data_IF_229445993169
#
_entry.id   IF_229445993169
#
_cell.length_a   1.000
_cell.length_b   1.000
_cell.length_c   1.000
_cell.angle_alpha   90.00
_cell.angle_beta   90.00
_cell.angle_gamma   90.00
#
_symmetry.space_group_name_H-M   'P 1'
#
loop_
_entity.id
_entity.type
_entity.pdbx_description
1 polymer ?
#
# COMPACT_ATOMS: atom_id res chain seq x y z
N UNK A 1 14.08 -29.91 1.36
CA UNK A 1 12.85 -30.42 0.32
C UNK A 1 12.44 -29.35 0.28
N UNK A 2 12.66 -28.33 -0.90
CA UNK A 2 11.95 -27.10 -1.50
C UNK A 2 9.96 -27.47 -1.77
N UNK A 3 9.35 -26.89 -1.66
CA UNK A 3 8.13 -26.81 -1.37
C UNK A 3 8.23 -26.75 -3.01
N UNK A 4 7.11 -27.44 -4.43
CA UNK A 4 7.06 -27.25 -5.59
C UNK A 4 6.32 -25.86 -5.72
N UNK A 5 6.42 -25.36 -6.99
CA UNK A 5 6.36 -23.91 -7.00
C UNK A 5 5.43 -24.87 -7.55
N UNK A 6 3.82 -24.12 -7.26
CA UNK A 6 2.65 -24.03 -8.40
C UNK A 6 2.63 -23.17 -8.88
N UNK A 7 3.08 -23.62 -10.43
CA UNK A 7 2.11 -23.09 -11.18
C UNK A 7 0.76 -22.24 -11.49
N UNK A 8 1.22 -21.27 -11.40
CA UNK A 8 -0.07 -20.32 -11.72
C UNK A 8 -0.91 -20.60 -12.67
N UNK A 9 -2.35 -21.17 -12.81
CA UNK A 9 -2.80 -21.41 -13.89
C UNK A 9 -3.05 -19.55 -14.17
N UNK A 10 -3.25 -19.77 -15.58
CA UNK A 10 -3.74 -18.82 -16.69
C UNK A 10 -4.58 -17.97 -16.28
N UNK A 11 -5.16 -17.44 -14.90
CA UNK A 11 -6.33 -17.01 -14.66
C UNK A 11 -6.19 -16.26 -13.38
N UNK A 12 -6.64 -15.14 -13.42
CA UNK A 12 -6.63 -13.77 -12.33
C UNK A 12 -5.25 -13.86 -11.56
N UNK A 13 -5.30 -12.35 -11.27
CA UNK A 13 -4.30 -12.10 -10.58
C UNK A 13 -4.28 -12.99 -8.88
N UNK A 14 -2.90 -13.19 -8.31
CA UNK A 14 -3.17 -14.00 -7.11
C UNK A 14 -3.73 -13.25 -6.03
N UNK A 15 -3.38 -11.93 -6.33
CA UNK A 15 -4.29 -11.08 -4.55
C UNK A 15 -5.95 -10.76 -5.55
N UNK A 16 -6.58 -11.04 -6.35
CA UNK A 16 -7.78 -11.14 -6.57
C UNK A 16 -9.03 -11.70 -5.20
N UNK A 17 -9.50 -10.72 -5.37
CA UNK A 17 -10.60 -11.47 -3.95
C UNK A 17 -10.10 -11.07 -2.79
N UNK A 18 -8.46 -10.37 -2.63
CA UNK A 18 -8.36 -9.78 -1.09
C UNK A 18 -8.15 -8.16 -1.22
N UNK A 19 -9.27 -8.00 -0.43
CA UNK A 19 -10.00 -6.68 0.02
C UNK A 19 -8.89 -5.75 0.18
N UNK A 20 -7.99 -6.14 1.25
CA UNK A 20 -6.59 -6.01 1.65
C UNK A 20 -5.57 -5.57 0.76
N UNK A 21 -5.48 -6.26 -0.32
CA UNK A 21 -4.60 -5.69 -1.15
C UNK A 21 -5.04 -4.81 -2.13
N UNK A 22 -4.14 -3.74 -2.53
CA UNK A 22 -4.72 -3.03 -3.60
C UNK A 22 -3.41 -3.22 -4.45
N UNK A 23 -3.53 -3.18 -5.46
CA UNK A 23 -2.46 -3.36 -6.49
C UNK A 23 -3.20 -1.89 -7.81
N UNK A 24 -2.03 -0.96 -7.55
CA UNK A 24 -2.28 0.79 -8.62
C UNK A 24 -1.47 0.51 -9.52
N UNK A 25 -1.41 0.85 -10.58
CA UNK A 25 -0.77 1.80 -11.68
C UNK A 25 -0.78 2.81 -11.87
N UNK A 26 0.10 3.56 -12.33
CA UNK A 26 0.30 5.00 -13.15
C UNK A 26 -0.84 5.18 -13.95
N UNK A 27 -2.25 6.26 -13.69
CA UNK A 27 -3.38 6.31 -14.71
C UNK A 27 -4.87 5.85 -13.62
N UNK A 28 -4.20 4.91 -12.61
CA UNK A 28 -5.23 4.52 -11.43
C UNK A 28 -5.95 6.21 -10.45
N UNK A 29 -7.18 6.02 -9.98
CA UNK A 29 -7.20 6.71 -9.34
C UNK A 29 -6.36 6.51 -7.73
N UNK A 30 -5.14 6.64 -7.81
CA UNK A 30 -4.02 6.28 -6.78
C UNK A 30 -4.56 7.10 -5.73
N UNK A 31 -4.45 8.20 -5.56
CA UNK A 31 -5.19 9.42 -4.60
C UNK A 31 -5.63 9.17 -3.66
N UNK A 32 -7.32 9.07 -4.74
CA UNK A 32 -8.79 8.41 -3.74
C UNK A 32 -8.53 7.27 -2.98
N UNK A 33 -7.61 6.20 -3.47
CA UNK A 33 -7.31 5.12 -3.01
C UNK A 33 -6.47 4.84 -1.63
N UNK A 34 -5.71 5.88 -1.99
CA UNK A 34 -4.59 6.01 -0.27
C UNK A 34 -5.33 6.59 0.29
N UNK A 35 -5.99 7.76 0.15
CA UNK A 35 -6.55 8.75 1.22
C UNK A 35 -7.60 8.07 2.02
N UNK A 36 -8.47 6.83 1.21
CA UNK A 36 -9.43 6.20 1.99
C UNK A 36 -8.95 5.06 2.81
N UNK A 37 -8.28 4.51 2.40
CA UNK A 37 -7.56 3.82 3.28
C UNK A 37 -6.93 4.18 4.52
N UNK A 38 -6.05 5.46 4.12
CA UNK A 38 -5.65 6.70 5.52
C UNK A 38 -6.77 7.01 6.18
N UNK A 39 -7.97 7.61 5.65
CA UNK A 39 -8.75 8.06 6.69
C UNK A 39 -9.46 6.69 7.50
N UNK A 40 -9.34 5.08 7.02
CA UNK A 40 -9.82 4.05 7.97
C UNK A 40 -8.92 3.97 8.83
N UNK A 41 -7.46 4.11 8.71
CA UNK A 41 -6.77 3.84 9.55
C UNK A 41 -5.53 4.82 10.27
N UNK A 42 -6.42 5.63 10.06
CA UNK A 42 -5.23 7.37 10.75
C UNK A 42 -5.48 7.32 12.21
N UNK A 43 -6.41 6.55 12.97
CA UNK A 43 -6.83 6.41 14.35
C UNK A 43 -7.08 4.74 14.72
N UNK A 44 -6.75 4.03 14.11
CA UNK A 44 -7.29 2.30 14.05
C UNK A 44 -5.89 1.68 14.75
N UNK A 45 -5.58 2.25 15.84
CA UNK A 45 -4.77 1.17 16.78
C UNK A 45 -4.39 0.39 16.85
N UNK A 46 -5.82 -0.42 17.37
CA UNK A 46 -6.34 -1.72 17.75
C UNK A 46 -7.06 -2.32 17.21
N UNK A 47 -7.04 -1.59 15.53
CA UNK A 47 -7.97 -2.93 14.24
C UNK A 47 -7.37 -4.03 14.25
N UNK A 48 -8.04 -4.83 13.80
CA UNK A 48 -7.93 -5.76 13.43
C UNK A 48 -7.37 -5.80 11.39
N UNK A 49 -8.06 -4.68 11.15
CA UNK A 49 -7.89 -4.36 9.67
C UNK A 49 -6.21 -3.95 9.09
N UNK A 50 -6.13 -4.78 8.08
CA UNK A 50 -4.81 -4.79 7.49
C UNK A 50 -4.67 -3.80 5.65
N UNK A 51 -3.84 -3.12 5.39
CA UNK A 51 -3.85 -3.35 4.26
C UNK A 51 -2.55 -3.00 3.14
N UNK A 52 -2.37 -3.36 2.34
CA UNK A 52 -1.48 -3.27 1.48
C UNK A 52 -1.39 -2.78 0.21
N UNK A 53 -0.49 -1.79 0.12
CA UNK A 53 -0.27 -1.28 -1.23
C UNK A 53 0.38 -1.16 -2.14
N UNK A 54 0.18 -2.04 -3.74
CA UNK A 54 1.66 -2.51 -4.27
C UNK A 54 1.32 -1.20 -5.30
N UNK A 55 2.61 -0.92 -5.39
CA UNK A 55 2.69 -0.17 -6.53
C UNK A 55 3.41 -0.04 -7.87
N UNK A 56 2.65 -0.79 -8.97
CA UNK A 56 3.67 -1.26 -10.16
C UNK A 56 4.69 -0.11 -10.65
N UNK A 57 5.27 -0.41 -11.53
CA UNK A 57 6.41 0.56 -11.63
C UNK A 57 6.07 1.89 -13.00
N UNK A 58 6.44 2.60 -12.93
CA UNK A 58 6.12 3.82 -13.79
C UNK A 58 5.82 5.41 -12.61
N UNK A 59 5.28 6.50 -13.08
CA UNK A 59 5.50 7.78 -12.28
C UNK A 59 3.97 7.89 -11.80
N UNK A 60 3.58 8.44 -10.84
CA UNK A 60 2.54 8.82 -10.09
C UNK A 60 2.38 10.33 -9.58
N UNK A 61 3.35 11.25 -10.45
CA UNK A 61 3.59 12.33 -10.69
C UNK A 61 3.16 12.74 -9.27
N UNK A 62 2.74 13.69 -8.83
CA UNK A 62 2.17 14.37 -7.73
C UNK A 62 1.31 13.99 -6.63
N UNK A 63 1.53 12.25 -6.45
CA UNK A 63 1.13 11.70 -5.85
C UNK A 63 1.90 11.96 -4.50
N UNK A 64 1.32 12.00 -3.41
CA UNK A 64 1.23 12.30 -2.19
C UNK A 64 0.49 11.06 -1.36
N UNK A 65 1.30 9.92 -0.33
CA UNK A 65 0.59 8.71 0.48
C UNK A 65 0.42 9.18 1.90
N UNK A 66 -0.36 9.76 2.64
CA UNK A 66 -0.04 9.48 4.11
C UNK A 66 -0.72 8.27 4.55
N UNK A 67 0.54 7.63 5.56
CA UNK A 67 0.18 6.31 6.01
C UNK A 67 -0.48 6.12 7.28
N UNK A 68 -1.19 5.16 7.41
CA UNK A 68 -2.14 5.04 8.78
C UNK A 68 -1.54 3.85 9.75
N UNK A 69 -2.05 3.32 10.58
CA UNK A 69 -1.82 2.70 11.08
C UNK A 69 -1.98 1.13 10.53
N UNK A 70 -1.47 0.20 10.20
CA UNK A 70 -1.28 -1.19 9.62
C UNK A 70 -1.25 -1.22 8.03
N UNK A 71 -0.86 0.01 7.66
CA UNK A 71 -0.60 -0.15 6.19
C UNK A 71 0.86 -0.36 5.86
N UNK A 72 0.97 -0.84 4.66
CA UNK A 72 2.53 -1.38 3.72
C UNK A 72 2.06 -0.57 3.00
N UNK A 73 2.76 0.21 2.27
CA UNK A 73 3.29 0.58 0.95
C UNK A 73 4.32 -0.23 0.23
N UNK A 74 4.18 -0.80 -1.08
CA UNK A 74 5.54 -1.39 -1.77
C UNK A 74 5.33 -1.18 -3.17
N UNK A 75 6.65 -0.71 -3.60
CA UNK A 75 6.93 -0.35 -5.09
C UNK A 75 7.15 -2.23 -5.75
N UNK A 76 6.43 -2.32 -6.49
CA UNK A 76 6.88 -3.78 -7.33
C UNK A 76 7.40 -3.63 -8.57
N UNK A 77 8.68 -4.22 -8.45
CA UNK A 77 9.64 -4.51 -9.80
C UNK A 77 10.07 -5.50 -9.73
N UNK A 78 10.47 -6.30 -11.21
CA UNK A 78 11.04 -7.01 -11.22
C UNK A 78 11.94 -6.88 -11.91
N UNK A 79 12.70 -5.87 -12.58
CA UNK A 79 13.86 -5.80 -13.31
C UNK A 79 14.34 -3.91 -12.80
N UNK A 80 14.65 -3.29 -14.05
CA UNK A 80 15.00 -2.39 -13.74
C UNK A 80 13.79 -0.41 -14.26
N UNK A 81 12.63 -1.46 -14.06
CA UNK A 81 11.50 -0.08 -13.69
C UNK A 81 11.35 0.00 -12.14
N UNK A 82 11.48 1.28 -12.16
CA UNK A 82 11.52 1.92 -10.69
C UNK A 82 9.80 2.20 -10.38
N UNK A 83 9.27 2.64 -9.07
CA UNK A 83 8.19 3.80 -8.33
C UNK A 83 8.74 4.96 -8.49
N UNK A 84 8.35 6.09 -8.72
CA UNK A 84 8.26 7.30 -8.55
C UNK A 84 6.96 8.02 -8.82
N UNK A 85 6.98 8.83 -7.17
CA UNK A 85 6.55 9.52 -6.76
C UNK A 85 6.57 10.59 -5.96
N UNK A 86 5.66 11.70 -5.13
CA UNK A 86 6.01 12.86 -4.68
C UNK A 86 6.46 12.87 -3.35
N UNK A 87 5.95 12.15 -2.50
CA UNK A 87 6.00 11.78 -1.39
C UNK A 87 5.29 10.93 -0.21
N UNK A 88 5.67 9.82 0.96
CA UNK A 88 4.80 9.47 1.81
C UNK A 88 5.22 9.85 2.86
N UNK A 89 4.37 10.14 4.24
CA UNK A 89 4.46 10.58 5.16
C UNK A 89 3.34 10.06 6.56
N UNK A 90 3.79 10.70 7.58
CA UNK A 90 2.64 10.33 7.98
C UNK A 90 1.96 11.63 8.93
N UNK A 91 0.87 11.99 8.37
CA UNK A 91 0.22 13.01 9.41
C UNK A 91 1.01 13.69 10.51
N UNK A 92 1.72 14.39 11.20
CA UNK A 92 1.83 15.00 12.46
C UNK A 92 0.24 15.80 13.07
N UNK A 93 -0.08 15.11 13.77
CA UNK A 93 -1.00 15.57 14.24
C UNK A 93 -2.48 14.40 14.33
N UNK A 94 -2.19 13.39 14.05
CA UNK A 94 -2.94 12.27 14.95
C UNK A 94 -3.48 12.10 15.86
N UNK A 95 -4.61 12.00 16.07
CA UNK A 95 -5.35 11.96 17.17
C UNK A 95 -4.94 10.98 18.38
N UNK A 96 -3.84 10.86 18.26
CA UNK A 96 -2.82 9.86 18.87
C UNK A 96 -0.93 10.44 19.23
N UNK A 97 -0.87 11.12 18.32
CA UNK A 97 0.62 11.64 18.69
C UNK A 97 2.00 11.14 17.99
N UNK A 98 2.59 11.77 17.49
CA UNK A 98 4.21 11.21 17.51
C UNK A 98 4.58 9.66 18.30
N UNK A 99 4.52 9.45 19.03
CA UNK A 99 5.01 8.50 20.16
C UNK A 99 4.04 7.26 19.80
N UNK A 100 3.24 7.17 18.94
CA UNK A 100 1.94 6.34 18.54
C UNK A 100 2.29 5.82 16.90
N UNK A 101 2.92 6.66 16.53
CA UNK A 101 3.39 6.40 14.89
C UNK A 101 4.10 4.75 15.13
N UNK A 102 3.07 3.96 14.42
CA UNK A 102 3.94 2.69 14.83
C UNK A 102 3.26 1.82 14.07
N UNK A 103 3.61 0.61 13.81
CA UNK A 103 3.01 -1.08 12.94
C UNK A 103 2.17 -0.34 11.29
N UNK A 104 3.81 0.27 10.88
CA UNK A 104 3.28 0.96 9.29
C UNK A 104 4.61 0.36 8.48
N UNK A 105 4.72 0.53 6.89
CA UNK A 105 6.13 0.13 6.60
C UNK A 105 5.67 0.99 5.04
N UNK A 106 7.20 1.41 4.46
CA UNK A 106 7.03 1.96 2.87
C UNK A 106 8.19 1.16 2.33
#
# INVERSE_FOLDING_TARGET
AEAPATSQAAGRPWHDGIQSVKVLSPGDDAAATVLAIHDDMRAAEFSGKRYAVLLTPGDYGNLQIPVGFYTSIIGVSNGSGGVTLASFYTVDGQAVGPARTHWRSV
#
